data_IF_898775249758
#
_entry.id   IF_898775249758
#
_cell.length_a   1.000
_cell.length_b   1.000
_cell.length_c   1.000
_cell.angle_alpha   90.00
_cell.angle_beta   90.00
_cell.angle_gamma   90.00
#
_symmetry.space_group_name_H-M   'P 1'
#
loop_
_entity.id
_entity.type
_entity.pdbx_description
1 polymer ?
#
# COMPACT_ATOMS: atom_id res chain seq x y z
N UNK A 1 -8.66 -4.97 5.66
CA UNK A 1 -9.49 -3.76 5.58
C UNK A 1 -10.85 -4.58 6.44
N UNK A 2 -11.43 -5.87 6.16
CA UNK A 2 -12.27 -6.14 7.13
C UNK A 2 -12.11 -6.44 8.76
N UNK A 3 -11.19 -6.77 9.62
CA UNK A 3 -10.94 -6.26 10.36
C UNK A 3 -10.73 -4.85 11.22
N UNK A 4 -9.89 -4.06 10.26
CA UNK A 4 -9.64 -3.40 10.73
C UNK A 4 -10.84 -2.13 10.67
N UNK A 5 -12.27 -2.11 9.62
CA UNK A 5 -13.56 -1.32 10.21
C UNK A 5 -13.99 -2.09 11.27
N UNK A 6 -13.81 -3.41 11.72
CA UNK A 6 -14.25 -3.55 13.25
C UNK A 6 -13.67 -3.46 14.56
N UNK A 7 -12.33 -3.20 14.31
CA UNK A 7 -11.68 -2.07 14.98
C UNK A 7 -12.20 -0.72 15.92
N UNK A 8 -11.98 0.02 13.74
CA UNK A 8 -12.25 1.35 14.47
C UNK A 8 -13.39 1.78 14.97
N UNK A 9 -14.56 0.69 14.71
CA UNK A 9 -16.21 1.00 15.04
C UNK A 9 -16.22 0.97 16.88
N UNK A 10 -14.81 0.79 16.98
CA UNK A 10 -15.01 0.33 18.57
C UNK A 10 -13.93 1.49 19.61
N UNK A 11 -13.72 2.36 18.25
CA UNK A 11 -12.78 3.36 19.26
C UNK A 11 -13.50 5.00 19.22
N UNK A 12 -13.78 4.92 20.78
CA UNK A 12 -14.41 6.01 21.11
C UNK A 12 -13.63 7.40 21.04
N UNK A 13 -12.76 7.70 20.20
CA UNK A 13 -12.21 9.13 19.80
C UNK A 13 -12.96 10.26 19.91
N UNK A 14 -12.35 11.15 20.03
CA UNK A 14 -12.83 12.37 19.65
C UNK A 14 -11.69 13.18 19.50
N UNK A 15 -12.13 14.67 18.95
CA UNK A 15 -11.27 15.47 18.34
C UNK A 15 -10.22 14.94 17.22
N UNK A 16 -8.68 15.60 18.00
CA UNK A 16 -7.50 15.28 17.09
C UNK A 16 -7.19 13.41 16.96
N UNK A 17 -7.27 12.85 17.88
CA UNK A 17 -7.31 11.61 17.60
C UNK A 17 -8.57 10.90 17.10
N UNK A 18 -9.29 11.40 17.11
CA UNK A 18 -10.62 10.78 16.29
C UNK A 18 -10.04 11.30 14.34
N UNK A 19 -9.85 12.28 14.38
CA UNK A 19 -9.30 12.73 12.90
C UNK A 19 -7.70 11.98 12.45
N UNK A 20 -6.74 11.63 13.41
CA UNK A 20 -5.74 10.52 13.11
C UNK A 20 -6.40 9.36 12.97
N UNK A 21 -7.56 9.03 13.72
CA UNK A 21 -7.78 7.57 13.65
C UNK A 21 -8.42 7.34 12.51
N UNK A 22 -9.50 8.00 11.68
CA UNK A 22 -9.96 8.50 10.34
C UNK A 22 -9.01 8.36 9.32
N UNK A 23 -7.50 8.98 9.50
CA UNK A 23 -6.59 8.89 8.70
C UNK A 23 -6.02 7.39 8.39
N UNK A 24 -5.90 6.96 9.47
CA UNK A 24 -5.31 5.56 9.12
C UNK A 24 -6.23 4.35 9.01
N UNK A 25 -7.42 5.00 9.16
CA UNK A 25 -8.67 3.69 8.66
C UNK A 25 -8.56 4.41 7.10
N UNK A 26 -8.52 5.84 6.61
CA UNK A 26 -8.37 5.60 5.07
C UNK A 26 -7.44 4.77 4.25
N UNK A 27 -6.41 5.09 4.58
CA UNK A 27 -5.07 4.89 4.71
C UNK A 27 -5.07 3.04 4.32
N UNK A 28 -5.47 2.35 5.12
CA UNK A 28 -5.73 0.80 5.03
C UNK A 28 -6.39 -0.08 4.09
N UNK A 29 -7.21 1.36 3.18
CA UNK A 29 -7.68 0.86 1.71
C UNK A 29 -6.56 0.93 0.66
N UNK A 30 -5.37 1.72 1.10
CA UNK A 30 -4.74 1.94 -0.14
C UNK A 30 -3.92 0.51 -0.93
N UNK A 31 -3.66 -0.54 -0.05
CA UNK A 31 -3.16 -1.37 -0.47
C UNK A 31 -4.36 -2.33 -1.94
N UNK A 32 -5.67 -2.31 -1.25
CA UNK A 32 -6.55 -3.31 -1.83
C UNK A 32 -6.96 -2.02 -3.23
N UNK A 33 -6.72 -1.03 -3.11
CA UNK A 33 -7.13 -0.12 -4.17
C UNK A 33 -6.15 -0.22 -5.13
N UNK A 34 -4.62 -0.43 -4.84
CA UNK A 34 -3.62 0.01 -5.87
C UNK A 34 -3.48 -1.89 -6.27
N UNK A 35 -3.72 -2.83 -5.80
CA UNK A 35 -3.69 -4.14 -6.24
C UNK A 35 -5.19 -4.21 -7.10
N UNK A 36 -6.52 -3.08 -6.99
CA UNK A 36 -7.56 -3.56 -8.22
C UNK A 36 -7.65 -2.47 -9.22
N UNK A 37 -6.85 -1.61 -8.92
CA UNK A 37 -6.34 -0.59 -9.88
C UNK A 37 -5.09 -1.17 -11.00
N UNK A 38 -4.03 -2.07 -10.51
CA UNK A 38 -3.20 -2.85 -11.47
C UNK A 38 -4.05 -3.92 -12.26
N UNK A 39 -5.24 -4.84 -11.69
CA UNK A 39 -5.97 -5.09 -12.53
C UNK A 39 -7.09 -4.79 -13.75
N UNK A 40 -6.84 -3.53 -13.69
CA UNK A 40 -7.87 -2.73 -14.34
C UNK A 40 -9.18 -2.36 -13.59
N UNK A 41 -9.77 -2.21 -12.53
CA UNK A 41 -10.49 -2.78 -12.29
C UNK A 41 -10.77 -1.26 -11.00
N UNK A 42 -12.09 -0.93 -10.58
CA UNK A 42 -12.16 0.69 -10.63
C UNK A 42 -12.38 0.85 -8.86
N UNK A 43 -10.93 1.01 -8.14
CA UNK A 43 -10.23 0.80 -6.88
C UNK A 43 -11.11 0.65 -6.01
N UNK A 44 -12.63 1.99 -6.14
CA UNK A 44 -13.39 2.37 -4.83
C UNK A 44 -14.60 1.30 -5.28
N UNK A 45 -15.05 1.18 -6.01
CA UNK A 45 -16.22 -0.60 -5.81
C UNK A 45 -15.85 -1.60 -5.42
N UNK A 46 -14.23 -2.23 -5.60
CA UNK A 46 -13.93 -3.40 -5.30
C UNK A 46 -13.36 -3.02 -3.69
N UNK A 47 -13.07 -2.29 -3.17
CA UNK A 47 -12.91 -1.54 -1.67
C UNK A 47 -14.45 -1.64 -1.06
N UNK A 48 -15.54 -1.42 -1.23
CA UNK A 48 -16.92 -1.37 -1.07
C UNK A 48 -17.37 -2.70 -1.16
N UNK A 49 -17.12 -3.45 -1.90
CA UNK A 49 -17.31 -4.75 -2.36
C UNK A 49 -16.84 -5.49 -0.93
N UNK A 50 -16.03 -5.62 -1.24
CA UNK A 50 -14.64 -6.48 -0.31
C UNK A 50 -15.14 -6.12 1.57
N UNK A 51 -15.68 -4.94 1.73
CA UNK A 51 -16.46 -4.57 2.92
C UNK A 51 -17.41 -5.23 2.99
N UNK A 52 -18.40 -5.86 2.59
CA UNK A 52 -19.64 -6.08 2.57
C UNK A 52 -19.47 -7.24 2.45
N UNK A 53 -18.03 -8.25 1.95
CA UNK A 53 -18.03 -9.68 2.35
C UNK A 53 -17.80 -10.29 3.29
N UNK A 54 -18.20 -11.87 3.54
CA UNK A 54 -17.45 -12.28 4.73
C UNK A 54 -16.60 -12.27 5.08
N UNK A 55 -15.99 -12.64 6.22
CA UNK A 55 -14.54 -12.46 6.42
C UNK A 55 -13.96 -13.79 5.62
N UNK A 56 -12.57 -13.48 5.33
CA UNK A 56 -11.55 -14.40 4.19
C UNK A 56 -12.21 -13.90 2.65
N UNK A 57 -13.15 -13.69 2.35
CA UNK A 57 -13.69 -13.34 1.17
C UNK A 57 -13.30 -12.30 0.75
N UNK A 58 -12.44 -12.01 -1.00
CA UNK A 58 -12.26 -11.24 -1.02
C UNK A 58 -11.78 -11.56 -2.44
N UNK A 59 -11.22 -10.18 -3.26
CA UNK A 59 -10.78 -10.52 -5.06
C UNK A 59 -10.12 -10.86 -5.31
N UNK A 60 -9.84 -12.15 -6.10
CA UNK A 60 -8.94 -12.94 -6.83
C UNK A 60 -9.24 -11.61 -8.08
N UNK A 61 -7.56 -11.22 -7.77
CA UNK A 61 -7.42 -10.21 -9.28
C UNK A 61 -6.70 -10.84 -10.57
N UNK A 62 -6.33 -12.12 -10.24
CA UNK A 62 -6.16 -12.78 -11.50
C UNK A 62 -7.54 -13.59 -12.71
N UNK A 63 -8.66 -13.57 -11.43
CA UNK A 63 -9.79 -13.86 -12.18
C UNK A 63 -10.81 -13.32 -12.06
N UNK A 64 -10.68 -11.93 -11.43
CA UNK A 64 -11.70 -10.88 -11.39
C UNK A 64 -13.04 -11.49 -10.62
N UNK A 65 -13.12 -12.18 -9.74
CA UNK A 65 -13.99 -12.95 -9.37
C UNK A 65 -13.84 -13.13 -7.45
N UNK A 66 -15.08 -12.91 -6.89
CA UNK A 66 -14.72 -12.74 -5.49
C UNK A 66 -14.91 -14.27 -4.73
N UNK A 67 -14.20 -14.66 -4.08
CA UNK A 67 -13.81 -15.89 -3.67
C UNK A 67 -13.39 -16.24 -1.75
N UNK A 68 -13.16 -17.37 -1.47
CA UNK A 68 -12.82 -17.58 -0.21
C UNK A 68 -11.43 -17.57 -0.54
N UNK A 69 -10.19 -16.21 -0.53
CA UNK A 69 -8.46 -16.44 -0.72
C UNK A 69 -8.56 -17.67 0.12
N UNK A 70 -8.23 -17.82 1.45
CA UNK A 70 -8.01 -18.91 1.70
C UNK A 70 -8.04 -20.66 1.04
N UNK A 71 -9.33 -20.79 0.65
CA UNK A 71 -9.25 -22.31 -0.48
C UNK A 71 -8.74 -21.93 -1.78
N UNK A 72 -8.84 -20.73 -2.26
CA UNK A 72 -8.03 -20.16 -3.25
C UNK A 72 -6.20 -20.04 -3.41
N UNK A 73 -5.72 -20.62 -2.22
CA UNK A 73 -4.35 -20.20 -2.25
C UNK A 73 -3.86 -18.73 -2.44
N UNK A 74 -4.56 -17.82 -1.60
CA UNK A 74 -4.47 -16.78 -2.03
C UNK A 74 -4.28 -16.06 -0.34
N UNK A 75 -2.58 -16.10 -0.22
CA UNK A 75 -2.38 -15.37 1.46
C UNK A 75 -1.39 -15.24 1.92
N UNK A 76 -1.15 -14.06 2.15
CA UNK A 76 0.47 -13.26 2.38
C UNK A 76 0.74 -13.89 4.36
N UNK A 77 1.62 -14.14 4.41
CA UNK A 77 1.96 -14.77 6.15
C UNK A 77 1.95 -13.33 6.37
N UNK A 78 1.40 -13.74 7.85
CA UNK A 78 0.26 -12.42 8.78
C UNK A 78 1.82 -12.07 9.33
N UNK A 79 3.01 -12.09 9.61
CA UNK A 79 4.41 -12.14 10.07
C UNK A 79 5.04 -10.57 8.94
N UNK A 80 4.40 -10.75 7.37
CA UNK A 80 4.76 -9.46 6.22
C UNK A 80 3.86 -8.36 6.50
N UNK A 81 2.90 -8.85 6.94
CA UNK A 81 1.71 -8.03 6.75
C UNK A 81 2.17 -7.34 8.00
N UNK A 82 1.85 -8.00 8.86
CA UNK A 82 1.98 -7.25 10.03
C UNK A 82 2.76 -5.91 10.45
N UNK A 83 4.41 -6.74 9.90
CA UNK A 83 6.22 -5.78 9.77
C UNK A 83 5.43 -4.67 8.84
N UNK A 84 4.80 -4.67 7.47
CA UNK A 84 4.87 -3.71 6.98
C UNK A 84 3.89 -2.42 7.35
N UNK A 85 2.52 -3.10 8.38
CA UNK A 85 2.04 -2.16 9.20
C UNK A 85 2.93 -1.12 10.13
N UNK A 86 3.44 -2.33 10.70
CA UNK A 86 4.53 -1.34 11.85
C UNK A 86 5.52 -0.27 11.65
N UNK A 87 6.04 -0.80 10.16
CA UNK A 87 7.12 0.11 9.53
C UNK A 87 6.36 1.00 8.97
N UNK A 88 5.23 1.02 8.57
CA UNK A 88 4.82 2.56 8.07
C UNK A 88 3.90 3.09 9.03
N UNK A 89 3.65 2.64 10.08
CA UNK A 89 2.91 3.36 11.56
C UNK A 89 4.33 4.08 12.08
N UNK A 90 5.65 3.74 12.30
CA UNK A 90 6.63 4.16 12.93
C UNK A 90 7.33 5.00 11.54
N UNK A 91 7.04 4.94 10.31
CA UNK A 91 7.69 6.04 9.36
C UNK A 91 6.62 7.33 9.64
N UNK A 92 5.34 7.28 9.29
CA UNK A 92 4.44 7.82 9.58
C UNK A 92 4.97 9.04 10.88
N UNK A 93 4.74 8.26 12.08
CA UNK A 93 4.90 9.06 13.13
C UNK A 93 6.31 9.45 13.15
N UNK A 94 7.60 9.21 12.66
CA UNK A 94 8.51 10.15 12.34
C UNK A 94 8.43 11.69 11.52
N UNK A 95 7.74 11.48 10.52
CA UNK A 95 7.23 12.01 9.70
C UNK A 95 6.64 13.71 10.45
N UNK A 96 5.83 12.84 10.96
CA UNK A 96 4.70 13.91 11.96
C UNK A 96 5.53 14.88 13.10
N UNK A 97 6.81 14.73 13.26
CA UNK A 97 7.87 15.10 14.38
C UNK A 97 8.62 15.69 13.04
N UNK A 98 8.62 16.10 12.16
CA UNK A 98 10.09 16.90 11.48
C UNK A 98 8.90 18.02 10.47
N UNK A 99 10.24 18.64 11.15
CA UNK A 99 9.50 20.76 9.74
C UNK A 99 9.98 20.39 8.55
N UNK A 100 10.64 19.62 8.08
CA UNK A 100 11.36 19.60 6.74
C UNK A 100 11.99 18.25 6.21
N UNK A 101 11.52 17.89 4.91
CA UNK A 101 12.23 16.85 4.80
C UNK A 101 13.39 17.52 3.35
N UNK A 102 14.46 16.92 3.34
CA UNK A 102 15.45 17.21 2.44
C UNK A 102 15.65 15.63 1.54
N UNK A 103 15.41 16.13 0.10
CA UNK A 103 15.39 14.86 -0.93
C UNK A 103 16.24 15.30 -1.83
N UNK A 104 17.03 13.96 -2.69
CA UNK A 104 17.88 14.70 -4.18
C UNK A 104 16.85 14.97 -4.86
N UNK A 105 16.92 15.68 -5.97
CA UNK A 105 15.87 15.99 -6.84
C UNK A 105 16.61 14.64 -8.21
N UNK A 106 15.76 13.82 -8.53
CA UNK A 106 15.81 13.18 -9.59
C UNK A 106 16.71 13.92 -11.06
N UNK A 107 17.90 12.90 -11.22
CA UNK A 107 18.54 13.63 -12.57
C UNK A 107 18.06 12.90 -13.68
N UNK A 108 17.71 13.94 -14.80
CA UNK A 108 17.45 13.76 -15.89
C UNK A 108 17.68 12.38 -16.38
N UNK A 109 17.11 11.08 -17.29
CA UNK A 109 17.47 10.19 -17.17
C UNK A 109 18.35 10.55 -19.02
N UNK A 110 19.46 10.55 -18.84
CA UNK A 110 20.39 11.14 -20.25
C UNK A 110 21.32 11.87 -20.46
N UNK A 111 22.17 11.76 -19.09
CA UNK A 111 23.74 11.91 -18.82
C UNK A 111 24.66 10.85 -19.23
N UNK A 112 24.60 10.12 -20.35
CA UNK A 112 25.40 8.90 -20.68
C UNK A 112 26.93 9.68 -20.45
N UNK A 113 27.85 8.75 -19.59
CA UNK A 113 29.15 9.43 -19.07
C UNK A 113 29.79 9.47 -20.25
N UNK A 114 30.66 10.22 -20.85
CA UNK A 114 31.01 10.31 -22.79
C UNK A 114 32.42 9.83 -22.00
N UNK A 115 32.67 8.86 -22.97
CA UNK A 115 34.37 8.15 -22.92
C UNK A 115 34.53 6.78 -22.10
N UNK A 116 33.86 5.65 -22.99
CA UNK A 116 34.66 4.90 -22.92
C UNK A 116 35.01 3.95 -24.55
N UNK A 117 35.35 4.60 -25.45
CA UNK A 117 35.36 4.02 -26.51
C UNK A 117 36.48 4.79 -27.61
N UNK A 118 37.91 5.15 -27.00
CA UNK A 118 38.27 5.69 -27.38
C UNK A 118 40.09 5.11 -26.91
N UNK A 119 39.98 3.53 -27.24
CA UNK A 119 41.24 2.88 -27.13
C UNK A 119 41.50 1.06 -27.74
N UNK A 120 41.19 1.11 -28.57
CA UNK A 120 41.33 0.02 -29.31
C UNK A 120 41.24 -0.23 -31.39
N UNK A 121 42.51 0.89 -31.06
CA UNK A 121 42.86 0.55 -32.54
C UNK A 121 44.78 0.83 -32.68
N UNK A 122 45.56 0.23 -32.75
CA UNK A 122 46.94 0.12 -33.14
C UNK A 122 47.70 -1.28 -32.58
N UNK A 123 47.55 -2.35 -33.50
CA UNK A 123 48.73 -3.26 -33.98
C UNK A 123 48.01 -4.47 -34.43
#
# INVERSE_FOLDING_TARGET
IQAGVKVFDKLELTGDEATGANIVRVAIDAPLKQIAANAGLEPGVVVDRVRSLPAGTGLNAATGEYEDLMAAGIADPVKVTRSALQNAASIAGLFLTTEAVVANKPEPAGAAAPGADAMGGMM
#
